data_IF_609005025653
#
_entry.id   IF_609005025653
#
_cell.length_a   1.000
_cell.length_b   1.000
_cell.length_c   1.000
_cell.angle_alpha   90.00
_cell.angle_beta   90.00
_cell.angle_gamma   90.00
#
_symmetry.space_group_name_H-M   'P 1'
#
loop_
_entity.id
_entity.type
_entity.pdbx_description
1 polymer ?
#
# COMPACT_ATOMS: atom_id res chain seq x y z
N UNK A 1 -40.38 50.79 48.82
CA UNK A 1 -40.61 50.63 47.63
C UNK A 1 -39.15 50.32 46.87
N UNK A 2 -39.06 48.83 47.10
CA UNK A 2 -39.40 47.81 46.32
C UNK A 2 -37.94 47.18 45.38
N UNK A 3 -37.54 46.35 45.11
CA UNK A 3 -37.79 45.62 45.70
C UNK A 3 -36.59 44.52 45.70
N UNK A 4 -35.93 43.78 46.99
CA UNK A 4 -35.25 42.83 47.09
C UNK A 4 -36.11 41.41 46.16
N UNK A 5 -35.09 40.63 45.26
CA UNK A 5 -35.03 39.07 45.59
C UNK A 5 -33.83 38.51 45.15
N UNK A 6 -33.85 37.17 46.35
CA UNK A 6 -32.55 36.40 46.71
C UNK A 6 -33.01 35.33 46.47
N UNK A 7 -32.40 34.37 45.61
CA UNK A 7 -31.81 32.97 45.61
C UNK A 7 -30.49 32.48 45.07
N UNK A 8 -29.48 32.31 46.03
CA UNK A 8 -29.35 30.44 47.03
C UNK A 8 -28.95 29.63 45.87
N UNK A 9 -27.90 28.94 45.79
CA UNK A 9 -27.09 28.37 47.00
C UNK A 9 -25.56 28.12 46.30
N UNK A 10 -24.44 28.07 47.42
CA UNK A 10 -23.80 27.23 48.08
C UNK A 10 -23.88 25.55 47.82
N UNK A 11 -22.79 24.89 47.53
CA UNK A 11 -21.83 24.39 48.35
C UNK A 11 -20.74 23.32 48.12
N UNK A 12 -19.42 23.79 48.33
CA UNK A 12 -18.41 22.03 48.91
C UNK A 12 -18.01 21.24 47.90
N UNK A 13 -17.01 20.43 47.68
CA UNK A 13 -15.88 21.00 48.61
C UNK A 13 -14.43 20.04 48.02
N UNK A 14 -13.76 20.32 48.40
CA UNK A 14 -12.55 19.79 48.45
C UNK A 14 -12.17 18.50 48.82
N UNK A 15 -11.05 17.90 47.32
CA UNK A 15 -9.77 17.02 47.78
C UNK A 15 -9.68 15.63 48.59
N UNK A 16 -9.56 14.46 48.40
CA UNK A 16 -8.99 13.50 48.86
C UNK A 16 -8.27 12.69 48.09
N UNK A 17 -6.86 12.39 47.84
CA UNK A 17 -5.69 12.52 48.67
C UNK A 17 -4.41 12.74 47.81
N UNK A 18 -3.09 13.42 48.77
CA UNK A 18 -2.34 13.11 49.41
C UNK A 18 -1.01 11.88 48.67
N UNK A 19 -0.06 13.29 48.23
CA UNK A 19 1.14 13.39 49.45
C UNK A 19 2.00 12.40 49.60
N UNK A 20 3.50 12.18 49.16
CA UNK A 20 4.72 13.10 49.20
C UNK A 20 5.80 12.61 48.48
N UNK A 21 6.60 13.64 47.61
CA UNK A 21 8.37 13.76 47.91
C UNK A 21 9.20 12.82 47.62
N UNK A 22 10.90 12.89 46.96
CA UNK A 22 11.54 13.59 47.32
C UNK A 22 12.32 14.69 46.40
N UNK A 23 13.17 15.75 46.19
CA UNK A 23 13.70 16.43 45.56
C UNK A 23 15.43 16.29 45.29
N UNK A 24 15.61 16.55 44.16
CA UNK A 24 17.26 16.52 43.90
C UNK A 24 17.03 16.19 42.71
N UNK A 25 17.65 16.72 41.37
CA UNK A 25 18.86 18.07 41.26
C UNK A 25 18.62 18.01 39.68
N UNK A 26 18.58 19.65 39.48
CA UNK A 26 18.51 19.73 37.81
C UNK A 26 19.68 19.46 36.61
N UNK A 27 19.66 18.55 36.19
CA UNK A 27 20.03 18.44 35.09
C UNK A 27 19.23 18.82 33.66
N UNK A 28 19.93 19.87 32.95
CA UNK A 28 19.62 20.61 31.94
C UNK A 28 19.74 20.31 30.54
N UNK A 29 18.64 19.61 30.06
CA UNK A 29 18.56 19.20 29.18
C UNK A 29 17.06 19.16 28.38
N UNK A 30 16.89 20.29 27.72
CA UNK A 30 16.09 21.16 27.00
C UNK A 30 16.20 20.20 25.35
N UNK A 31 15.53 19.19 25.25
CA UNK A 31 14.23 19.52 23.88
C UNK A 31 12.80 18.87 24.30
N UNK A 32 12.11 19.14 24.78
CA UNK A 32 10.60 19.17 24.51
C UNK A 32 10.46 19.83 23.10
N UNK A 33 10.25 19.74 21.87
CA UNK A 33 9.82 19.74 21.09
C UNK A 33 9.84 18.92 19.70
N UNK A 34 9.32 18.47 18.92
CA UNK A 34 8.30 19.16 18.41
C UNK A 34 6.94 18.24 17.85
N UNK A 35 5.91 17.99 18.29
CA UNK A 35 4.89 17.30 17.82
C UNK A 35 4.03 18.83 16.65
N UNK A 36 4.10 18.64 15.45
CA UNK A 36 3.95 19.29 14.05
C UNK A 36 4.19 18.14 13.04
N UNK A 37 3.25 17.59 13.13
CA UNK A 37 3.37 16.72 12.16
C UNK A 37 3.06 16.92 10.94
N UNK A 38 4.51 17.21 9.85
CA UNK A 38 5.06 18.23 8.81
C UNK A 38 3.87 17.74 7.58
N UNK A 39 3.24 18.42 7.31
CA UNK A 39 1.99 18.39 6.10
C UNK A 39 2.52 19.12 4.99
N UNK A 40 4.07 18.37 4.56
CA UNK A 40 4.18 18.75 3.29
C UNK A 40 5.07 17.43 2.57
N UNK A 41 4.99 17.76 1.27
CA UNK A 41 6.20 16.87 0.60
C UNK A 41 7.04 16.74 0.98
N UNK A 42 7.80 16.03 1.49
CA UNK A 42 9.19 15.98 1.92
C UNK A 42 9.96 14.52 0.61
N UNK A 43 11.56 15.42 0.22
CA UNK A 43 12.24 14.20 -0.32
C UNK A 43 12.84 13.21 0.64
N UNK A 44 12.10 12.13 -0.09
CA UNK A 44 12.34 11.07 0.60
C UNK A 44 14.06 10.60 1.03
N UNK A 45 14.45 11.21 2.17
CA UNK A 45 15.69 11.24 2.64
C UNK A 45 16.08 9.25 3.01
N UNK A 46 15.10 8.83 3.29
CA UNK A 46 15.22 7.34 3.76
C UNK A 46 13.76 6.75 2.67
N UNK A 47 14.43 5.45 1.49
CA UNK A 47 13.27 4.65 1.18
C UNK A 47 13.18 3.23 2.13
N UNK A 48 11.94 3.08 2.25
CA UNK A 48 11.32 1.54 3.06
C UNK A 48 12.09 0.53 2.26
N UNK A 49 12.80 -0.35 3.03
CA UNK A 49 13.44 -1.62 2.26
C UNK A 49 12.16 -2.64 1.54
N UNK A 50 10.78 -2.33 1.99
CA UNK A 50 9.70 -3.12 1.95
C UNK A 50 8.87 -2.36 1.41
N UNK A 51 9.28 -1.34 0.94
CA UNK A 51 8.36 -0.62 -0.10
C UNK A 51 7.74 -1.26 -1.32
N UNK A 52 6.55 -1.16 -1.92
CA UNK A 52 6.39 -2.28 -2.85
C UNK A 52 5.31 -1.35 -3.58
N UNK A 53 5.68 -1.58 -4.72
CA UNK A 53 4.76 -0.46 -6.42
C UNK A 53 3.68 -1.24 -6.17
N UNK A 54 2.42 -0.09 -5.86
CA UNK A 54 1.07 -0.20 -5.84
C UNK A 54 -0.14 0.39 -7.04
N UNK A 55 0.59 1.42 -7.82
CA UNK A 55 -0.21 2.28 -8.76
C UNK A 55 0.85 3.08 -9.28
N UNK A 56 0.41 4.34 -10.48
CA UNK A 56 1.19 5.41 -10.33
C UNK A 56 0.26 6.31 -10.28
N UNK A 57 0.40 7.75 -10.51
CA UNK A 57 -0.28 9.24 -10.60
C UNK A 57 -0.24 8.97 -11.65
N UNK A 58 -1.51 9.17 -12.24
CA UNK A 58 -2.25 9.50 -13.47
C UNK A 58 -2.66 10.64 -14.35
N UNK A 59 -3.18 11.53 -13.33
CA UNK A 59 -4.26 12.80 -13.59
C UNK A 59 -4.36 13.39 -12.35
N UNK A 60 -4.69 14.78 -12.21
CA UNK A 60 -5.48 15.47 -10.89
C UNK A 60 -7.10 15.02 -11.18
N UNK A 61 -7.14 15.06 -10.31
CA UNK A 61 -8.71 14.92 -9.51
C UNK A 61 -9.39 16.42 -9.14
N UNK A 62 -10.24 16.67 -9.86
CA UNK A 62 -11.27 18.44 -9.49
C UNK A 62 -10.07 18.99 -9.04
N UNK A 63 -9.94 19.96 -7.98
CA UNK A 63 -9.38 21.34 -8.09
C UNK A 63 -9.17 21.54 -6.43
N UNK A 64 -9.48 20.46 -6.23
CA UNK A 64 -8.35 20.93 -4.57
C UNK A 64 -7.08 19.90 -4.29
N UNK A 65 -6.78 19.99 -5.28
CA UNK A 65 -5.27 19.30 -5.07
C UNK A 65 -5.03 17.28 -4.97
N UNK A 66 -6.69 17.07 -5.66
CA UNK A 66 -6.62 15.75 -5.24
C UNK A 66 -5.88 14.68 -6.36
N UNK A 67 -5.35 14.10 -6.45
CA UNK A 67 -4.60 12.78 -7.77
C UNK A 67 -5.49 11.68 -7.63
N UNK A 68 -5.42 11.19 -9.14
CA UNK A 68 -6.08 10.14 -9.55
C UNK A 68 -4.81 9.27 -9.93
N UNK A 69 -4.91 7.89 -9.23
CA UNK A 69 -3.97 7.41 -9.53
C UNK A 69 -4.31 5.65 -9.78
N UNK A 70 -3.90 5.13 -10.85
CA UNK A 70 -4.16 4.23 -11.60
C UNK A 70 -3.79 2.55 -10.57
N UNK A 71 -4.03 1.43 -10.20
CA UNK A 71 -3.25 0.89 -9.37
C UNK A 71 -3.12 -0.35 -10.01
N UNK A 72 -1.98 -1.06 -9.89
CA UNK A 72 -1.51 -2.15 -10.71
C UNK A 72 -2.02 -3.26 -10.68
N UNK A 73 -3.02 -3.55 -9.87
CA UNK A 73 -3.86 -4.87 -10.22
C UNK A 73 -4.66 -4.30 -11.26
N UNK A 74 -4.51 -5.45 -12.34
CA UNK A 74 -5.22 -5.41 -13.44
C UNK A 74 -6.59 -6.20 -13.03
N UNK A 75 -7.98 -5.27 -13.30
CA UNK A 75 -8.88 -5.71 -12.83
C UNK A 75 -9.89 -4.76 -11.60
N UNK A 76 -9.48 -3.70 -11.34
CA UNK A 76 -10.84 -3.02 -10.45
C UNK A 76 -11.12 -3.73 -9.40
N UNK A 77 -9.94 -4.63 -8.72
CA UNK A 77 -9.97 -4.67 -7.23
C UNK A 77 -8.45 -5.05 -6.75
N UNK A 78 -7.61 -3.37 -7.49
CA UNK A 78 -6.83 -3.21 -6.75
C UNK A 78 -6.79 -1.78 -5.84
N UNK A 79 -5.78 -1.83 -5.37
CA UNK A 79 -5.76 -0.34 -4.47
C UNK A 79 -5.99 -0.03 -2.98
N UNK A 80 -6.66 -1.49 -2.47
CA UNK A 80 -6.69 -1.30 -0.52
C UNK A 80 -5.86 -1.30 -0.35
N UNK A 81 -4.30 -1.35 -0.46
CA UNK A 81 -3.01 -0.70 -0.18
C UNK A 81 -3.06 0.59 -0.02
N UNK A 82 -3.25 2.00 -1.12
CA UNK A 82 -3.39 2.74 -1.06
C UNK A 82 -4.44 3.18 -0.49
N UNK A 83 -5.56 2.70 0.11
CA UNK A 83 -6.86 2.84 0.71
C UNK A 83 -6.60 3.19 2.19
N UNK A 84 -6.04 2.36 2.43
CA UNK A 84 -5.26 2.28 3.94
C UNK A 84 -4.02 2.68 4.62
N UNK A 85 -2.94 3.21 3.70
CA UNK A 85 -1.52 3.49 4.04
C UNK A 85 -2.03 5.21 3.88
N UNK A 86 -1.48 5.59 5.01
CA UNK A 86 -1.01 7.13 5.32
C UNK A 86 -0.45 7.79 4.68
N UNK A 87 0.63 6.98 4.24
CA UNK A 87 1.97 7.71 3.96
C UNK A 87 2.41 6.92 2.36
N UNK A 88 2.67 7.56 1.26
CA UNK A 88 2.94 7.02 0.32
C UNK A 88 4.56 7.29 -0.07
N UNK A 89 4.94 6.51 -0.77
CA UNK A 89 6.20 7.11 -1.24
C UNK A 89 6.50 6.77 -3.00
N UNK A 90 6.81 8.42 -3.18
CA UNK A 90 6.73 8.18 -4.95
C UNK A 90 8.17 8.26 -5.49
N UNK A 91 8.04 7.69 -6.99
CA UNK A 91 9.35 7.61 -7.63
C UNK A 91 8.92 8.32 -9.35
N UNK A 92 9.29 9.51 -9.63
CA UNK A 92 9.60 9.63 -10.93
C UNK A 92 11.23 9.53 -11.35
N UNK A 93 12.09 8.66 -12.17
CA UNK A 93 12.98 8.56 -12.51
C UNK A 93 13.95 8.96 -11.35
N UNK A 94 15.17 10.19 -11.14
CA UNK A 94 16.05 9.81 -9.93
C UNK A 94 14.72 11.02 -9.18
N UNK A 95 13.70 11.32 -9.40
CA UNK A 95 13.10 12.19 -8.13
C UNK A 95 12.26 11.44 -7.09
N UNK A 96 12.80 11.24 -5.76
CA UNK A 96 11.90 10.58 -4.41
C UNK A 96 11.54 11.06 -3.42
N UNK A 97 10.53 11.24 -3.34
CA UNK A 97 9.35 12.19 -2.24
C UNK A 97 8.82 10.90 -1.10
N UNK A 98 8.47 11.65 -0.47
CA UNK A 98 7.64 10.76 0.62
C UNK A 98 6.48 12.04 1.35
N UNK A 99 5.23 11.21 0.79
CA UNK A 99 3.76 12.29 1.45
C UNK A 99 2.45 11.79 1.96
N UNK A 100 2.57 11.72 3.10
CA UNK A 100 1.22 11.92 3.81
C UNK A 100 0.06 11.93 3.48
N UNK A 101 -0.61 11.16 3.12
CA UNK A 101 -2.09 11.08 2.79
C UNK A 101 -3.45 11.01 4.12
N UNK A 102 -4.19 12.63 3.43
CA UNK A 102 -4.73 13.34 3.97
C UNK A 102 -6.53 12.33 3.84
N UNK A 103 -6.45 12.03 2.84
CA UNK A 103 -7.89 11.27 2.32
C UNK A 103 -7.65 10.38 1.27
N UNK A 104 -8.09 9.51 1.03
CA UNK A 104 -8.05 8.58 -0.12
C UNK A 104 -9.89 7.91 -0.45
N UNK A 105 -9.92 7.42 -1.76
CA UNK A 105 -11.24 7.26 -1.88
C UNK A 105 -11.34 6.28 -3.20
N UNK A 106 -11.79 4.60 -3.38
CA UNK A 106 -11.84 4.22 -4.53
C UNK A 106 -12.93 5.62 -5.29
N UNK A 107 -12.31 5.36 -6.58
CA UNK A 107 -13.04 5.75 -8.05
C UNK A 107 -12.94 5.15 -9.32
N UNK A 108 -13.94 4.39 -9.61
CA UNK A 108 -14.07 3.64 -10.85
C UNK A 108 -13.41 2.50 -10.20
N UNK A 109 -12.07 2.25 -11.25
CA UNK A 109 -11.27 1.63 -11.51
C UNK A 109 -9.81 2.05 -11.19
N UNK A 110 -10.47 3.08 -10.68
CA UNK A 110 -8.44 4.35 -9.61
C UNK A 110 -9.11 4.40 -8.30
N UNK A 111 -8.02 4.83 -7.37
CA UNK A 111 -7.75 5.32 -6.27
C UNK A 111 -7.76 7.15 -6.75
N UNK A 112 -8.41 7.85 -6.16
CA UNK A 112 -8.18 9.57 -5.91
C UNK A 112 -7.68 9.71 -4.27
N UNK A 113 -6.90 9.93 -4.12
CA UNK A 113 -6.21 10.43 -2.87
C UNK A 113 -5.80 12.14 -2.57
N UNK A 114 -5.87 12.64 -1.40
CA UNK A 114 -5.70 14.12 -1.02
C UNK A 114 -3.88 13.90 -0.22
N UNK A 115 -2.71 14.29 -1.16
CA UNK A 115 -1.87 14.39 -0.88
C UNK A 115 -1.64 15.82 0.14
N UNK A 116 -0.77 15.57 1.15
CA UNK A 116 -0.51 16.71 2.47
C UNK A 116 0.37 17.87 1.32
N UNK A 117 0.22 18.67 1.71
CA UNK A 117 0.88 19.89 0.92
C UNK A 117 0.74 20.41 -0.48
N UNK A 118 -0.42 19.26 -0.76
CA UNK A 118 -0.77 19.74 -2.55
C UNK A 118 -2.43 19.94 -2.17
N UNK A 119 -2.31 21.82 -2.46
CA UNK A 119 -3.79 22.54 -2.70
C UNK A 119 -4.42 22.97 -3.48
N UNK A 120 -4.16 22.83 -4.65
CA UNK A 120 -4.66 22.89 -6.20
C UNK A 120 -4.38 21.82 -7.00
N UNK A 121 -5.06 22.42 -8.66
CA UNK A 121 -5.04 21.42 -9.29
C UNK A 121 -3.58 20.79 -10.32
N UNK A 122 -3.03 22.57 -9.86
CA UNK A 122 -1.59 22.88 -11.08
C UNK A 122 -0.44 21.46 -10.01
N UNK A 123 -0.58 21.72 -9.14
CA UNK A 123 0.83 20.76 -8.42
C UNK A 123 -0.17 19.41 -8.01
N UNK A 124 -0.80 19.22 -7.92
CA UNK A 124 -1.67 17.62 -8.33
C UNK A 124 -1.49 17.40 -9.57
N UNK A 125 -1.23 17.99 -10.75
CA UNK A 125 -0.94 17.46 -11.99
C UNK A 125 0.46 17.90 -12.40
N UNK A 126 1.32 18.09 -11.46
CA UNK A 126 2.58 18.42 -11.64
C UNK A 126 3.44 16.86 -10.92
N UNK A 127 2.53 16.25 -9.95
CA UNK A 127 2.73 14.95 -9.71
C UNK A 127 2.42 13.73 -10.64
N UNK A 128 1.89 14.15 -11.50
CA UNK A 128 1.59 12.96 -12.80
C UNK A 128 2.97 12.10 -13.21
N UNK A 129 2.51 11.05 -12.93
CA UNK A 129 3.77 9.81 -13.49
C UNK A 129 4.82 9.65 -12.31
N UNK A 130 4.14 10.24 -11.35
CA UNK A 130 5.15 9.43 -9.90
C UNK A 130 4.27 8.12 -9.83
N UNK A 131 5.21 7.14 -9.84
CA UNK A 131 5.20 5.64 -8.99
C UNK A 131 4.78 5.78 -7.79
N UNK A 132 3.63 5.18 -7.68
CA UNK A 132 3.26 5.10 -5.88
C UNK A 132 3.93 3.70 -4.99
N UNK A 133 4.29 3.72 -4.17
CA UNK A 133 5.00 2.37 -3.29
C UNK A 133 4.43 3.05 -1.95
N UNK A 134 4.20 1.50 -0.96
CA UNK A 134 3.43 1.90 0.41
C UNK A 134 4.31 0.60 0.96
N UNK A 135 4.25 0.64 1.75
CA UNK A 135 5.25 -0.45 3.16
C UNK A 135 4.44 -1.69 3.01
N UNK A 136 4.79 -2.73 3.22
CA UNK A 136 4.38 -3.99 3.36
C UNK A 136 3.29 -4.10 4.75
N UNK A 137 3.47 -3.60 5.55
CA UNK A 137 2.81 -3.45 6.75
C UNK A 137 1.92 -2.69 6.90
N UNK A 138 1.65 -1.88 5.34
CA UNK A 138 0.44 -0.77 5.44
C UNK A 138 -0.70 -2.10 4.63
N UNK A 139 -0.76 -3.25 4.10
CA UNK A 139 -1.30 -3.95 3.52
C UNK A 139 -2.57 -4.58 4.56
N UNK A 140 -3.77 -4.83 4.05
CA UNK A 140 -4.64 -5.37 4.85
C UNK A 140 -3.99 -6.73 4.69
N UNK A 141 -4.70 -7.19 5.97
CA UNK A 141 -4.35 -8.76 6.80
C UNK A 141 -4.80 -9.82 5.57
N UNK A 142 -4.13 -10.70 4.96
CA UNK A 142 -4.86 -11.47 4.10
C UNK A 142 -5.56 -12.44 5.27
N UNK A 143 -6.39 -13.67 4.30
CA UNK A 143 -7.12 -14.78 5.22
C UNK A 143 -6.14 -15.46 4.46
N UNK A 144 -5.77 -16.93 5.27
CA UNK A 144 -4.69 -18.16 4.62
C UNK A 144 -4.51 -18.27 3.63
N UNK A 145 -5.93 -18.18 2.78
CA UNK A 145 -5.64 -18.73 1.19
C UNK A 145 -5.63 -17.39 0.28
N UNK A 146 -5.37 -16.28 0.53
CA UNK A 146 -5.11 -15.00 0.05
C UNK A 146 -3.70 -14.43 -0.18
N UNK A 147 -3.62 -13.98 -1.43
CA UNK A 147 -2.70 -13.65 -1.78
C UNK A 147 -2.42 -12.50 -2.64
N UNK A 148 -1.43 -11.30 -2.34
CA UNK A 148 -0.80 -10.34 -2.86
C UNK A 148 -0.64 -10.80 -4.83
N UNK A 149 -0.68 -10.31 -5.67
CA UNK A 149 -0.22 -10.77 -6.85
C UNK A 149 1.70 -10.00 -6.87
N UNK A 150 1.45 -8.99 -6.19
CA UNK A 150 2.51 -8.60 -6.16
C UNK A 150 3.33 -9.85 -5.23
N UNK A 151 3.38 -10.43 -4.70
CA UNK A 151 3.97 -11.55 -3.96
C UNK A 151 4.40 -12.53 -5.03
N UNK A 152 3.10 -12.67 -5.59
CA UNK A 152 3.00 -14.16 -6.71
C UNK A 152 3.78 -13.97 -7.72
N UNK A 153 4.12 -12.52 -8.29
CA UNK A 153 5.22 -12.12 -9.57
C UNK A 153 6.86 -12.49 -9.12
N UNK A 154 7.43 -13.16 -10.08
CA UNK A 154 8.84 -13.67 -10.05
C UNK A 154 9.21 -14.85 -9.19
N UNK A 155 7.94 -15.71 -8.64
CA UNK A 155 7.98 -17.41 -8.09
C UNK A 155 8.15 -18.32 -8.76
N UNK A 156 8.59 -18.99 -8.47
CA UNK A 156 8.74 -20.56 -9.47
C UNK A 156 7.68 -21.51 -9.29
N UNK A 157 7.27 -21.65 -10.49
CA UNK A 157 5.94 -22.47 -10.53
C UNK A 157 6.30 -23.71 -11.44
N UNK A 158 6.35 -25.04 -10.19
CA UNK A 158 6.21 -26.00 -10.60
C UNK A 158 5.20 -27.02 -10.53
N UNK A 159 5.31 -28.21 -11.05
CA UNK A 159 4.25 -29.11 -10.84
C UNK A 159 4.19 -30.40 -9.67
N UNK A 160 2.97 -30.97 -9.50
CA UNK A 160 3.32 -32.04 -8.54
C UNK A 160 4.78 -33.50 -8.36
N UNK A 161 5.13 -33.23 -9.68
CA UNK A 161 6.25 -34.20 -9.71
C UNK A 161 7.56 -33.58 -9.42
N UNK A 162 8.00 -31.97 -9.28
CA UNK A 162 8.61 -30.86 -9.34
C UNK A 162 9.29 -30.80 -11.21
N UNK A 163 8.28 -31.33 -11.61
CA UNK A 163 9.19 -30.43 -13.01
C UNK A 163 8.89 -28.87 -12.87
N UNK A 164 10.08 -28.38 -13.29
CA UNK A 164 9.88 -26.54 -13.79
C UNK A 164 9.01 -26.30 -14.68
N UNK A 165 8.06 -25.94 -14.30
CA UNK A 165 6.93 -25.01 -15.12
C UNK A 165 7.54 -23.65 -15.99
N UNK A 166 7.89 -22.92 -15.04
CA UNK A 166 8.56 -21.30 -15.44
C UNK A 166 8.31 -21.01 -14.26
N UNK A 167 8.50 -19.42 -14.62
CA UNK A 167 8.01 -18.49 -13.66
C UNK A 167 7.17 -17.20 -13.70
N UNK A 168 6.03 -17.05 -12.97
CA UNK A 168 5.21 -16.05 -12.53
C UNK A 168 5.20 -14.69 -13.04
N UNK A 169 5.21 -14.33 -14.49
CA UNK A 169 5.11 -12.78 -15.11
C UNK A 169 4.41 -12.32 -14.69
N UNK A 170 3.19 -12.73 -14.56
CA UNK A 170 1.52 -11.32 -13.97
C UNK A 170 0.58 -12.42 -13.96
N UNK A 171 -0.32 -11.78 -13.36
CA UNK A 171 -1.46 -11.99 -12.98
C UNK A 171 -3.09 -11.39 -14.19
N UNK A 172 -3.86 -11.70 -14.73
CA UNK A 172 -4.61 -11.55 -15.42
C UNK A 172 -6.07 -12.17 -14.56
N UNK A 173 -7.31 -11.01 -14.64
CA UNK A 173 -8.04 -11.19 -14.12
C UNK A 173 -9.57 -11.53 -14.75
N UNK A 174 -10.19 -12.28 -15.23
CA UNK A 174 -10.95 -12.47 -16.16
C UNK A 174 -12.56 -12.31 -15.55
N UNK A 175 -12.72 -11.86 -14.40
CA UNK A 175 -14.02 -11.51 -13.84
C UNK A 175 -14.93 -12.36 -13.29
N UNK A 176 -13.68 -13.91 -13.56
CA UNK A 176 -14.41 -14.69 -12.69
C UNK A 176 -13.47 -15.51 -11.73
N UNK A 177 -12.06 -15.77 -12.27
CA UNK A 177 -11.04 -16.44 -11.63
C UNK A 177 -9.38 -15.51 -12.28
N UNK A 178 -8.74 -15.51 -11.14
CA UNK A 178 -7.75 -14.86 -11.53
C UNK A 178 -6.70 -15.98 -12.62
N UNK A 179 -5.72 -16.01 -13.42
CA UNK A 179 -4.79 -16.33 -14.22
C UNK A 179 -3.54 -15.97 -14.05
N UNK A 180 -2.72 -16.98 -13.47
CA UNK A 180 -1.20 -16.79 -13.54
C UNK A 180 -1.00 -16.99 -14.72
N UNK A 181 -0.11 -16.05 -15.63
CA UNK A 181 0.51 -16.30 -16.41
C UNK A 181 2.51 -16.51 -16.33
N UNK A 182 2.66 -17.45 -16.58
CA UNK A 182 3.95 -18.52 -16.50
C UNK A 182 4.59 -18.38 -17.97
N UNK A 183 5.92 -17.77 -17.31
CA UNK A 183 6.97 -17.55 -19.08
C UNK A 183 7.69 -18.84 -18.76
N UNK A 184 8.42 -19.76 -19.62
CA UNK A 184 9.19 -20.29 -19.64
C UNK A 184 10.14 -20.31 -21.29
N UNK A 185 11.72 -20.34 -20.30
CA UNK A 185 12.22 -20.83 -21.95
C UNK A 185 11.99 -21.75 -23.12
N UNK A 186 11.85 -21.23 -24.10
CA UNK A 186 11.59 -22.02 -25.31
C UNK A 186 12.72 -22.19 -26.49
N UNK A 187 12.49 -22.59 -27.37
CA UNK A 187 12.78 -22.78 -28.82
C UNK A 187 12.02 -22.62 -29.92
N UNK A 188 12.27 -21.73 -30.57
CA UNK A 188 11.61 -21.16 -31.51
C UNK A 188 11.94 -21.84 -32.97
N UNK A 189 11.01 -22.25 -33.63
CA UNK A 189 11.19 -22.82 -34.79
C UNK A 189 12.36 -22.68 -35.75
N UNK A 190 12.78 -21.93 -35.69
CA UNK A 190 14.38 -21.03 -36.38
C UNK A 190 15.47 -21.63 -35.68
N UNK A 191 15.27 -22.18 -34.78
CA UNK A 191 16.25 -22.43 -33.07
C UNK A 191 17.10 -21.36 -32.54
N UNK A 192 16.33 -20.25 -32.51
CA UNK A 192 16.74 -19.22 -31.59
C UNK A 192 15.85 -19.45 -30.14
N UNK A 193 16.49 -19.12 -29.23
CA UNK A 193 16.03 -19.10 -27.93
C UNK A 193 14.66 -18.04 -28.06
N UNK A 194 13.76 -18.31 -27.66
CA UNK A 194 12.51 -17.85 -27.30
C UNK A 194 11.71 -17.47 -25.90
N UNK A 195 10.83 -17.10 -25.52
CA UNK A 195 10.42 -17.06 -24.08
C UNK A 195 8.34 -17.37 -24.89
N UNK A 196 7.92 -18.46 -24.46
CA UNK A 196 6.88 -19.04 -24.40
C UNK A 196 6.12 -18.72 -22.86
N UNK A 197 4.73 -18.97 -22.99
CA UNK A 197 3.68 -18.37 -22.09
C UNK A 197 2.54 -19.92 -21.64
N UNK A 198 2.22 -19.75 -20.34
CA UNK A 198 1.39 -20.63 -20.22
C UNK A 198 0.44 -19.99 -18.92
N UNK A 199 -0.70 -19.95 -19.46
CA UNK A 199 -1.30 -19.14 -18.83
C UNK A 199 -2.54 -20.49 -17.80
N UNK A 200 -2.36 -20.46 -16.45
CA UNK A 200 -2.54 -21.37 -15.38
C UNK A 200 -4.12 -20.47 -14.62
N UNK A 201 -5.01 -21.05 -14.41
CA UNK A 201 -6.31 -20.39 -13.50
C UNK A 201 -5.89 -20.84 -12.16
N UNK A 202 -5.40 -19.62 -11.15
CA UNK A 202 -5.16 -19.51 -10.03
C UNK A 202 -6.51 -19.73 -9.32
N UNK A 203 -6.47 -21.01 -8.71
CA UNK A 203 -7.68 -21.62 -7.79
C UNK A 203 -7.31 -22.85 -7.60
N UNK A 204 -8.01 -23.14 -6.59
CA UNK A 204 -7.40 -24.27 -5.29
C UNK A 204 -7.37 -25.52 -5.72
N UNK A 205 -8.38 -25.72 -7.54
CA UNK A 205 -8.12 -27.23 -7.80
C UNK A 205 -6.97 -27.30 -8.33
N UNK A 206 -6.05 -26.28 -9.42
CA UNK A 206 -5.16 -26.18 -10.23
C UNK A 206 -3.83 -25.75 -9.16
N UNK A 207 -4.31 -24.57 -8.27
CA UNK A 207 -2.67 -24.23 -7.09
C UNK A 207 -3.54 -25.00 -5.84
N UNK A 208 -2.16 -25.92 -5.62
CA UNK A 208 -1.73 -26.52 -4.50
C UNK A 208 -1.62 -26.10 -3.55
N UNK A 209 -0.38 -25.39 -3.39
CA UNK A 209 0.54 -24.37 -2.54
C UNK A 209 1.39 -23.76 -2.94
N UNK A 210 1.29 -22.67 -2.50
CA UNK A 210 2.26 -21.09 -2.20
C UNK A 210 3.01 -20.91 -1.34
N UNK A 211 4.33 -21.50 -1.61
CA UNK A 211 5.59 -20.81 -0.04
C UNK A 211 6.12 -19.90 -0.74
N UNK A 212 5.86 -18.47 -0.21
CA UNK A 212 6.36 -17.42 -0.48
C UNK A 212 7.81 -17.50 0.09
N UNK A 213 8.56 -18.19 1.11
CA UNK A 213 9.81 -18.01 1.41
C UNK A 213 10.31 -18.92 0.64
N UNK A 214 10.41 -20.11 0.56
CA UNK A 214 11.07 -21.01 -0.69
C UNK A 214 10.98 -20.29 -2.04
N UNK A 215 9.91 -18.80 -2.10
CA UNK A 215 9.49 -18.72 -3.57
C UNK A 215 9.02 -19.60 -4.59
N UNK A 216 8.29 -20.18 -4.50
CA UNK A 216 7.91 -21.32 -5.31
C UNK A 216 5.88 -21.79 -5.27
N UNK A 217 5.42 -21.55 -6.49
CA UNK A 217 4.56 -22.25 -5.96
C UNK A 217 4.23 -23.68 -6.72
N UNK A 218 3.55 -24.48 -6.09
CA UNK A 218 3.32 -26.00 -6.80
C UNK A 218 1.55 -26.03 -7.49
N UNK A 219 1.86 -26.69 -8.45
CA UNK A 219 0.19 -26.77 -9.15
C UNK A 219 0.55 -28.18 -9.94
N UNK A 220 -0.97 -28.57 -10.30
CA UNK A 220 -1.86 -29.67 -11.13
C UNK A 220 -1.91 -29.70 -12.48
N UNK A 221 -0.64 -29.27 -12.93
CA UNK A 221 -0.35 -28.66 -14.52
C UNK A 221 0.70 -29.76 -15.24
N UNK A 222 0.43 -29.60 -16.03
CA UNK A 222 1.21 -30.69 -17.24
C UNK A 222 1.95 -29.23 -18.07
N UNK A 223 3.08 -29.76 -17.87
CA UNK A 223 4.25 -29.19 -19.01
C UNK A 223 3.64 -29.20 -20.92
N UNK A 224 3.03 -30.13 -20.86
CA UNK A 224 2.57 -30.69 -22.34
C UNK A 224 1.20 -29.74 -22.78
N UNK A 225 0.83 -29.08 -21.83
CA UNK A 225 -0.81 -27.97 -21.89
C UNK A 225 -1.23 -27.14 -22.32
#
# INVERSE_FOLDING_TARGET
>A
MAGHDSGNARRGRASFGAFVRKPVERDVVANAGQAAEQDSLEVAQAWPDDAVEVGAVVDAYGLKGWVKVATHADAGRGGDALLKARHWWLERGAERLSVRIMQSKAHSDTVVAQPAGVSDRDAAFAMRGFRVFVRREDFPALAADEFYWVDLIGLDVVNEQSVALGKVSGMIDNGVHSIMRVEYPATGKDGQPTTDERLIPFVGVYVKTVDQAARRIVVDWEADY
#
